data_IF_130651799684
#
_entry.id   IF_130651799684
#
_cell.length_a   1.000
_cell.length_b   1.000
_cell.length_c   1.000
_cell.angle_alpha   90.00
_cell.angle_beta   90.00
_cell.angle_gamma   90.00
#
_symmetry.space_group_name_H-M   'P 1'
#
loop_
_entity.id
_entity.type
_entity.pdbx_description
1 polymer ?
#
# COMPACT_ATOMS: atom_id res chain seq x y z
N UNK A 1 19.81 2.00 32.02
CA UNK A 1 19.15 2.28 31.29
C UNK A 1 18.41 1.57 30.26
N UNK A 2 17.38 0.72 29.84
CA UNK A 2 17.05 -0.08 29.32
C UNK A 2 17.15 0.57 27.71
N UNK A 3 17.54 -0.13 26.72
CA UNK A 3 18.01 0.06 25.25
C UNK A 3 16.62 0.60 24.70
N UNK A 4 15.90 1.37 24.54
CA UNK A 4 15.09 2.18 24.18
C UNK A 4 14.87 1.76 22.64
N UNK A 5 14.23 0.86 22.03
CA UNK A 5 14.11 0.18 21.11
C UNK A 5 13.15 1.70 20.30
N UNK A 6 13.88 1.82 18.87
CA UNK A 6 13.35 2.88 17.76
C UNK A 6 12.11 2.00 17.71
N UNK A 7 10.98 3.47 17.69
CA UNK A 7 9.54 3.29 17.34
C UNK A 7 9.54 2.04 15.85
N UNK A 8 9.05 1.60 15.86
CA UNK A 8 8.57 0.47 14.47
C UNK A 8 7.76 1.52 13.81
N UNK A 9 8.05 1.75 12.18
CA UNK A 9 7.14 2.57 11.15
C UNK A 9 6.87 1.07 10.38
N UNK A 10 5.56 0.78 10.75
CA UNK A 10 5.01 -0.29 9.89
C UNK A 10 4.14 0.09 8.38
N UNK A 11 5.64 0.62 7.63
CA UNK A 11 5.28 0.98 6.31
C UNK A 11 6.18 0.51 5.33
N UNK A 12 5.93 0.35 3.97
CA UNK A 12 6.74 -0.07 3.07
C UNK A 12 7.08 1.12 1.99
N UNK A 13 8.62 1.88 1.76
CA UNK A 13 7.91 3.23 1.59
C UNK A 13 7.63 3.11 -0.52
N UNK A 14 8.12 1.60 -0.61
CA UNK A 14 8.08 1.10 -2.28
C UNK A 14 6.71 1.30 -2.38
N UNK A 15 5.77 0.60 -1.11
CA UNK A 15 4.02 0.69 -1.92
C UNK A 15 3.57 1.94 -2.24
N UNK A 16 3.52 2.72 -0.98
CA UNK A 16 3.23 4.24 -0.93
C UNK A 16 3.79 4.81 -2.28
N UNK A 17 5.25 5.10 -2.30
CA UNK A 17 5.86 5.78 -3.37
C UNK A 17 4.88 6.08 -4.97
N UNK A 18 5.11 4.02 -5.18
CA UNK A 18 4.02 3.37 -6.04
C UNK A 18 2.80 4.17 -6.00
N UNK A 19 1.79 3.58 -5.06
CA UNK A 19 0.34 4.30 -5.16
C UNK A 19 0.47 5.79 -5.32
N UNK A 20 1.00 6.54 -5.08
CA UNK A 20 0.91 8.19 -5.07
C UNK A 20 1.36 8.46 -6.94
N UNK A 21 2.54 7.95 -7.08
CA UNK A 21 2.82 7.92 -8.63
C UNK A 21 1.57 7.56 -9.73
N UNK A 22 1.36 6.25 -9.34
CA UNK A 22 -0.25 5.77 -9.84
C UNK A 22 -1.24 6.74 -10.48
N UNK A 23 -1.15 6.92 -8.91
CA UNK A 23 -2.83 7.76 -8.38
C UNK A 23 -2.66 9.38 -9.15
N UNK A 24 -1.55 10.31 -9.53
CA UNK A 24 -1.01 11.38 -10.34
C UNK A 24 -1.29 10.86 -11.28
N UNK A 25 -0.51 9.76 -11.74
CA UNK A 25 -0.64 9.51 -13.54
C UNK A 25 -1.75 9.16 -13.80
N UNK A 26 -2.75 8.56 -13.31
CA UNK A 26 -4.53 8.32 -13.84
C UNK A 26 -5.49 9.44 -13.45
N UNK A 27 -5.42 9.76 -12.47
CA UNK A 27 -5.74 11.05 -12.06
C UNK A 27 -7.48 10.92 -11.43
N UNK A 28 -7.57 12.05 -9.95
CA UNK A 28 -7.90 11.65 -9.06
C UNK A 28 -9.86 11.69 -9.61
N UNK A 29 -10.18 11.80 -10.54
CA UNK A 29 -11.51 11.53 -11.44
C UNK A 29 -11.66 10.00 -11.59
N UNK A 30 -10.58 9.12 -11.61
CA UNK A 30 -10.27 7.86 -11.80
C UNK A 30 -10.05 6.93 -10.46
N UNK A 31 -9.25 7.58 -9.87
CA UNK A 31 -8.56 6.80 -7.96
C UNK A 31 -8.87 7.65 -7.11
N UNK A 32 -8.56 7.37 -6.21
CA UNK A 32 -7.91 8.07 -4.76
C UNK A 32 -7.34 7.45 -3.70
N UNK A 33 -6.78 7.89 -3.04
CA UNK A 33 -6.05 7.25 -1.83
C UNK A 33 -6.81 7.06 -0.34
N UNK A 34 -7.42 5.96 -0.18
CA UNK A 34 -8.36 5.84 1.50
C UNK A 34 -7.29 5.72 2.56
N UNK A 35 -7.64 6.01 3.95
CA UNK A 35 -6.63 6.55 5.02
C UNK A 35 -7.02 4.65 5.38
N UNK A 36 -6.15 3.91 5.16
CA UNK A 36 -6.49 2.85 5.41
C UNK A 36 -7.10 2.07 7.40
N UNK A 37 -6.04 3.47 7.77
CA UNK A 37 -6.43 3.54 9.43
C UNK A 37 -7.85 3.36 10.08
N UNK A 38 -8.75 4.31 9.10
CA UNK A 38 -9.91 4.83 9.40
C UNK A 38 -10.72 3.55 8.94
N UNK A 39 -10.50 2.54 8.45
CA UNK A 39 -11.15 1.51 8.58
C UNK A 39 -11.58 0.84 9.20
N UNK A 40 -10.62 0.46 10.62
CA UNK A 40 -10.89 -0.33 11.67
C UNK A 40 -11.87 0.55 12.56
N UNK A 41 -11.48 1.75 12.67
CA UNK A 41 -12.07 2.78 13.29
C UNK A 41 -13.49 3.32 12.59
N UNK A 42 -13.93 2.34 11.53
CA UNK A 42 -15.39 2.22 11.13
C UNK A 42 -15.60 4.06 10.55
N UNK A 43 -14.83 5.42 10.26
CA UNK A 43 -15.26 6.55 10.17
C UNK A 43 -15.73 6.84 9.44
N UNK A 44 -16.79 7.41 9.62
CA UNK A 44 -17.94 7.46 8.64
C UNK A 44 -17.67 8.43 7.70
N UNK A 45 -16.69 9.16 7.10
CA UNK A 45 -16.36 10.26 6.00
C UNK A 45 -15.60 8.86 5.00
N UNK A 46 -14.53 7.85 5.79
CA UNK A 46 -13.93 7.01 5.13
C UNK A 46 -15.11 6.08 4.67
N UNK A 47 -15.71 5.56 5.70
CA UNK A 47 -16.29 4.06 5.09
C UNK A 47 -17.54 4.78 3.81
N UNK A 48 -18.30 6.03 3.78
CA UNK A 48 -18.85 6.43 2.97
C UNK A 48 -18.38 6.57 1.68
N UNK A 49 -17.03 6.80 1.41
CA UNK A 49 -16.26 6.95 0.23
C UNK A 49 -15.85 5.84 -0.48
N UNK A 50 -15.43 4.63 0.63
CA UNK A 50 -15.10 3.27 0.27
C UNK A 50 -16.95 2.61 -0.13
N UNK A 51 -17.67 2.54 0.43
CA UNK A 51 -19.36 2.63 -0.42
C UNK A 51 -19.62 2.62 -1.30
N UNK A 52 -18.73 4.39 -1.81
CA UNK A 52 -19.62 5.06 -2.89
C UNK A 52 -18.41 4.87 -4.31
N UNK A 53 -17.02 3.60 -3.81
CA UNK A 53 -16.68 3.66 -4.60
C UNK A 53 -16.93 2.30 -5.72
N UNK A 54 -16.57 2.35 -6.71
CA UNK A 54 -16.89 0.94 -7.84
C UNK A 54 -15.91 -0.23 -7.23
N UNK A 55 -14.96 0.37 -6.90
CA UNK A 55 -13.73 -0.71 -6.49
C UNK A 55 -13.11 -0.76 -5.62
N UNK A 56 -12.61 -1.50 -4.63
CA UNK A 56 -11.84 -0.90 -3.26
C UNK A 56 -10.55 -1.81 -4.10
N UNK A 57 -9.60 -1.27 -4.19
CA UNK A 57 -7.98 -1.97 -3.85
C UNK A 57 -7.00 -2.16 -2.82
N UNK A 58 -6.30 -2.53 -2.90
CA UNK A 58 -5.61 -2.89 -1.52
C UNK A 58 -4.51 -3.15 -2.01
N UNK A 59 -2.94 -2.72 -1.37
CA UNK A 59 -2.05 -2.84 -1.74
C UNK A 59 -1.01 -3.25 -0.49
N UNK A 60 -0.48 -4.43 -0.66
CA UNK A 60 0.14 -5.07 0.66
C UNK A 60 1.87 -5.38 0.10
N UNK A 61 2.09 -4.80 0.86
CA UNK A 61 3.94 -5.09 0.48
C UNK A 61 4.09 -6.58 1.41
N UNK A 62 3.71 -7.19 2.23
CA UNK A 62 4.43 -8.30 1.77
C UNK A 62 2.75 -9.41 2.34
N UNK A 63 2.96 -10.78 2.59
CA UNK A 63 1.93 -11.94 2.45
C UNK A 63 0.94 -11.94 3.54
N UNK A 64 1.28 -10.81 4.79
CA UNK A 64 0.47 -10.90 5.55
C UNK A 64 -0.86 -10.23 5.39
N UNK A 65 -0.78 -9.32 4.24
CA UNK A 65 -2.17 -9.13 3.68
C UNK A 65 -2.94 -7.94 4.51
N UNK A 66 -2.44 -7.42 5.32
CA UNK A 66 -2.69 -6.38 6.33
C UNK A 66 -3.99 -5.64 5.73
N UNK A 67 -3.76 -4.81 4.68
CA UNK A 67 -4.96 -3.76 4.35
C UNK A 67 -6.12 -4.48 4.01
N UNK A 68 -5.60 -5.90 2.99
CA UNK A 68 -6.81 -6.90 2.53
C UNK A 68 -7.36 -7.14 3.83
N UNK A 69 -7.15 -7.69 4.86
CA UNK A 69 -7.72 -8.31 5.88
C UNK A 69 -8.73 -7.23 6.54
N UNK A 70 -7.98 -5.83 6.76
CA UNK A 70 -8.52 -4.74 8.02
C UNK A 70 -9.96 -4.56 6.92
N UNK A 71 -10.36 -4.56 5.07
CA UNK A 71 -10.74 -4.00 4.65
C UNK A 71 -12.18 -5.08 4.27
N UNK A 72 -11.40 -5.77 4.06
CA UNK A 72 -12.50 -7.46 4.26
C UNK A 72 -13.30 -7.31 5.73
N UNK A 73 -13.00 -7.27 6.76
CA UNK A 73 -13.19 -7.00 8.06
C UNK A 73 -14.13 -6.23 8.08
N UNK A 74 -14.24 -5.10 7.26
CA UNK A 74 -15.20 -3.75 7.23
C UNK A 74 -15.97 -4.26 5.81
N UNK A 75 -16.45 -5.53 5.79
CA UNK A 75 -17.21 -5.60 4.95
C UNK A 75 -16.83 -5.49 3.58
N UNK A 76 -15.98 -5.29 2.91
CA UNK A 76 -16.11 -4.67 1.64
C UNK A 76 -15.18 -6.31 0.78
N UNK A 77 -15.42 -6.23 -0.75
CA UNK A 77 -13.92 -7.06 -1.21
C UNK A 77 -13.35 -6.52 -1.95
N UNK A 78 -12.15 -6.31 -1.18
CA UNK A 78 -11.25 -6.19 -2.67
C UNK A 78 -10.71 -6.72 -3.33
N UNK A 79 -10.01 -6.03 -4.16
CA UNK A 79 -8.93 -6.89 -5.07
C UNK A 79 -7.80 -6.44 -4.41
N UNK A 80 -7.26 -7.54 -4.45
CA UNK A 80 -5.83 -7.60 -3.71
C UNK A 80 -4.28 -7.78 -4.57
N UNK A 81 -3.57 -6.86 -4.26
CA UNK A 81 -1.76 -6.33 -4.93
C UNK A 81 -1.22 -7.28 -3.85
N UNK A 82 -0.47 -8.37 -3.89
CA UNK A 82 0.27 -8.50 -3.29
C UNK A 82 1.69 -8.76 -3.48
N UNK A 83 2.75 -7.52 -3.56
CA UNK A 83 3.60 -7.42 -4.15
C UNK A 83 5.10 -8.44 -4.23
N UNK A 84 4.47 -9.31 -2.95
CA UNK A 84 5.63 -10.22 -3.02
C UNK A 84 4.91 -11.54 -3.49
N UNK A 85 3.50 -11.67 -3.82
CA UNK A 85 3.00 -12.66 -4.85
C UNK A 85 2.97 -12.29 -6.15
N UNK A 86 2.95 -10.84 -6.40
CA UNK A 86 2.32 -10.83 -7.96
C UNK A 86 3.05 -9.80 -8.71
N UNK A 87 4.55 -9.72 -7.72
CA UNK A 87 5.78 -8.98 -8.33
C UNK A 87 7.20 -9.50 -7.82
N UNK A 88 7.40 -10.37 -6.51
CA UNK A 88 8.31 -11.26 -6.21
C UNK A 88 8.64 -9.92 -5.18
N UNK A 89 8.49 -9.25 -4.98
CA UNK A 89 9.04 -7.68 -3.96
C UNK A 89 9.08 -8.14 -2.66
N UNK A 90 10.12 -8.24 -2.28
CA UNK A 90 10.30 -8.82 -0.34
C UNK A 90 10.08 -7.34 0.18
N UNK A 91 9.53 -7.78 1.20
CA UNK A 91 9.65 -6.32 2.35
C UNK A 91 10.56 -6.69 2.79
N UNK A 92 11.88 -5.97 3.03
CA UNK A 92 12.69 -5.83 4.46
C UNK A 92 12.71 -5.21 5.66
N UNK A 93 12.36 -5.42 6.79
CA UNK A 93 12.26 -4.92 7.87
C UNK A 93 13.78 -3.71 7.65
N UNK A 94 12.77 -2.52 8.27
CA UNK A 94 13.27 -1.23 8.12
C UNK A 94 14.58 -1.55 9.40
N UNK A 95 13.93 -2.11 10.48
CA UNK A 95 14.95 -2.66 11.62
C UNK A 95 16.10 -3.55 11.25
N UNK A 96 16.32 -3.77 10.19
CA UNK A 96 17.05 -4.90 10.28
C UNK A 96 18.84 -4.51 10.42
N UNK A 97 19.12 -3.29 10.46
CA UNK A 97 20.37 -2.41 9.94
C UNK A 97 20.43 -1.61 11.36
N UNK A 98 19.43 -1.91 12.28
CA UNK A 98 19.57 -1.13 13.68
C UNK A 98 20.74 -1.51 14.66
N UNK A 99 20.72 -3.31 14.60
CA UNK A 99 21.76 -3.87 15.31
C UNK A 99 23.03 -3.94 14.95
N UNK A 100 23.44 -2.82 13.75
CA UNK A 100 24.86 -2.16 13.36
C UNK A 100 24.95 -1.04 14.15
N UNK A 101 24.45 -0.41 14.47
CA UNK A 101 24.73 1.06 14.90
C UNK A 101 25.06 2.13 14.19
N UNK A 102 24.84 1.36 12.74
CA UNK A 102 24.66 2.38 11.27
C UNK A 102 23.60 1.69 11.18
N UNK A 103 22.18 3.01 11.14
CA UNK A 103 21.05 2.21 10.30
C UNK A 103 21.13 3.39 9.05
N UNK A 104 20.84 2.61 7.92
CA UNK A 104 20.70 3.33 6.53
C UNK A 104 19.58 4.25 6.89
N UNK A 105 19.34 5.86 6.01
CA UNK A 105 18.31 6.37 5.86
C UNK A 105 17.05 5.70 4.98
N UNK A 106 16.16 6.19 5.11
CA UNK A 106 15.06 5.70 4.83
C UNK A 106 14.94 5.73 2.97
N UNK A 107 15.47 6.42 2.40
CA UNK A 107 15.74 6.54 1.01
C UNK A 107 16.83 5.65 0.57
N UNK A 108 17.42 5.00 1.16
CA UNK A 108 18.40 3.85 0.90
C UNK A 108 17.94 2.46 0.54
N UNK A 109 16.14 2.11 1.06
CA UNK A 109 15.85 1.30 1.29
C UNK A 109 15.11 1.00 0.16
N UNK A 110 14.53 2.43 -0.82
CA UNK A 110 13.90 2.40 -1.84
C UNK A 110 14.71 2.28 -3.19
N UNK A 111 13.83 1.06 -4.10
CA UNK A 111 14.70 0.73 -5.11
C UNK A 111 13.91 1.50 -6.14
N UNK A 112 14.51 2.29 -7.05
CA UNK A 112 13.69 2.88 -8.32
C UNK A 112 12.83 2.10 -9.08
N UNK A 113 13.72 0.93 -9.42
CA UNK A 113 12.80 0.22 -10.43
C UNK A 113 12.09 -0.69 -9.98
N UNK A 114 12.02 -0.76 -8.45
CA UNK A 114 10.77 -1.39 -8.01
C UNK A 114 9.22 -0.61 -7.58
N UNK A 115 9.57 0.31 -7.51
CA UNK A 115 8.34 1.61 -7.60
C UNK A 115 8.48 1.48 -8.91
N UNK A 116 8.44 1.42 -9.63
CA UNK A 116 8.49 1.92 -11.28
C UNK A 116 7.44 0.38 -11.49
N UNK A 117 8.05 -0.80 -11.25
CA UNK A 117 7.48 -1.80 -11.61
C UNK A 117 6.01 -2.07 -10.76
N UNK A 118 5.87 -1.32 -9.53
CA UNK A 118 5.14 -1.47 -8.60
C UNK A 118 3.74 -0.62 -9.33
N UNK A 119 4.25 0.75 -9.26
CA UNK A 119 3.13 1.70 -10.12
C UNK A 119 3.19 1.11 -11.34
N UNK A 120 3.19 0.70 -12.53
CA UNK A 120 3.07 0.36 -13.91
C UNK A 120 1.68 -0.84 -13.59
N UNK A 121 2.23 -1.82 -12.32
CA UNK A 121 0.98 -2.79 -12.29
C UNK A 121 -0.20 -2.14 -11.77
N UNK A 122 -0.19 -1.29 -10.54
CA UNK A 122 -1.26 -0.79 -10.20
C UNK A 122 -2.06 0.27 -11.31
N UNK A 123 -1.26 0.64 -12.39
CA UNK A 123 -2.33 1.70 -13.43
C UNK A 123 -2.72 0.73 -14.25
N UNK A 124 -1.60 0.00 -14.86
CA UNK A 124 -2.67 -1.45 -15.28
C UNK A 124 -3.95 -2.39 -14.37
N UNK A 125 -4.23 -2.55 -13.19
CA UNK A 125 -4.92 -2.92 -12.49
C UNK A 125 -6.14 -1.83 -12.70
N UNK A 126 -5.99 -0.52 -12.22
CA UNK A 126 -6.38 0.59 -12.59
C UNK A 126 -7.46 0.18 -13.94
N UNK A 127 -6.65 0.29 -15.11
CA UNK A 127 -6.89 0.47 -16.41
C UNK A 127 -8.06 -0.82 -16.88
N UNK A 128 -7.63 -1.95 -16.27
CA UNK A 128 -8.34 -2.77 -17.23
C UNK A 128 -10.04 -2.86 -16.35
N UNK A 129 -9.57 -2.24 -14.76
CA UNK A 129 -11.09 -2.32 -14.14
C UNK A 129 -12.10 -1.10 -14.91
N UNK A 130 -11.46 0.04 -15.30
CA UNK A 130 -11.86 0.89 -15.60
C UNK A 130 -12.96 0.22 -17.37
N UNK A 131 -12.16 -0.55 -17.48
CA UNK A 131 -13.07 -1.23 -18.86
C UNK A 131 -13.68 -2.18 -18.36
N UNK A 132 -14.09 -3.27 -17.29
CA UNK A 132 -14.90 -4.00 -17.12
C UNK A 132 -16.41 -3.08 -16.92
N UNK A 133 -16.23 -1.75 -16.63
CA UNK A 133 -17.42 -0.88 -16.09
C UNK A 133 -17.49 0.47 -17.40
N UNK A 134 -17.53 -0.20 -18.47
CA UNK A 134 -18.29 0.35 -19.99
C UNK A 134 -18.87 -0.44 -20.63
#
# INVERSE_FOLDING_TARGET
IAARHPMPAFFNPTELIASIEAINSVGLKKAGIGCLAAIPLKSPTVMGKTKASKHVVTIDGCESGCARKLVEQAGFKPISIMLQKDLGIKKYSLSRDIPSGNPKKLSEYIVPEQVAAVRDYIINTIATLDKENK
#
